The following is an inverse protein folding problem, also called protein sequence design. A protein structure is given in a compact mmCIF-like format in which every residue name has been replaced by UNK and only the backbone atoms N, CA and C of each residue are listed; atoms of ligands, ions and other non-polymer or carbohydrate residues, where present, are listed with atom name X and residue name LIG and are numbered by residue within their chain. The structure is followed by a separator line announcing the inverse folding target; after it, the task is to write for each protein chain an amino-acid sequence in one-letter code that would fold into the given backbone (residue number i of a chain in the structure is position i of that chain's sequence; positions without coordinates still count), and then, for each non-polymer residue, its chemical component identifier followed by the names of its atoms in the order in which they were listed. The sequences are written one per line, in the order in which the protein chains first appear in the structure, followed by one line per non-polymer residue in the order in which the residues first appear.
data_IF_879660557120
#
_entry.id   IF_879660557120
#
_cell.length_a   1.000
_cell.length_b   1.000
_cell.length_c   1.000
_cell.angle_alpha   90.00
_cell.angle_beta   90.00
_cell.angle_gamma   90.00
#
_symmetry.space_group_name_H-M   'P 1'
#
loop_
_entity.id
_entity.type
_entity.pdbx_description
1 polymer ?
#
# COMPACT_ATOMS: atom_id res chain seq x y z
N UNK A 1 -62.90 -57.27 -28.88
CA UNK A 1 -61.88 -55.35 -29.10
C UNK A 1 -60.75 -56.08 -29.17
N UNK A 2 -60.32 -56.82 -29.55
CA UNK A 2 -58.60 -56.82 -29.64
C UNK A 2 -58.17 -56.37 -30.39
N UNK A 3 -57.31 -55.28 -30.41
CA UNK A 3 -56.28 -54.24 -31.36
C UNK A 3 -55.15 -55.41 -31.49
N UNK A 4 -54.76 -56.35 -32.80
CA UNK A 4 -53.85 -56.81 -32.72
C UNK A 4 -52.00 -56.40 -31.68
N UNK A 5 -51.53 -57.08 -31.30
CA UNK A 5 -50.24 -56.36 -30.79
C UNK A 5 -48.65 -56.04 -31.88
N UNK A 6 -49.57 -56.15 -33.32
CA UNK A 6 -48.64 -55.61 -34.14
C UNK A 6 -48.70 -54.00 -34.07
N UNK A 7 -49.18 -53.45 -33.98
CA UNK A 7 -49.37 -52.04 -34.19
C UNK A 7 -48.89 -51.03 -32.75
N UNK A 8 -48.10 -51.80 -31.83
CA UNK A 8 -47.99 -51.12 -30.53
C UNK A 8 -46.50 -51.28 -31.13
N UNK A 9 -45.98 -51.93 -31.50
CA UNK A 9 -44.56 -52.10 -31.78
C UNK A 9 -43.80 -51.36 -32.93
N UNK A 10 -44.83 -51.02 -33.91
CA UNK A 10 -44.10 -49.78 -35.20
C UNK A 10 -44.11 -48.43 -34.66
N UNK A 11 -44.88 -48.02 -33.20
CA UNK A 11 -44.67 -46.76 -32.87
C UNK A 11 -43.91 -46.48 -32.13
N UNK A 12 -43.19 -47.74 -31.21
CA UNK A 12 -42.09 -47.38 -30.40
C UNK A 12 -40.59 -47.89 -31.25
N UNK A 13 -40.68 -48.05 -32.30
CA UNK A 13 -39.62 -48.41 -33.14
C UNK A 13 -39.18 -46.73 -33.77
N UNK A 14 -39.70 -46.35 -34.50
CA UNK A 14 -39.96 -44.99 -35.04
C UNK A 14 -39.23 -43.40 -33.63
N UNK A 15 -39.90 -44.07 -32.59
CA UNK A 15 -39.27 -42.94 -31.51
C UNK A 15 -37.56 -42.93 -31.10
N UNK A 16 -37.36 -44.49 -31.12
CA UNK A 16 -35.97 -44.87 -30.51
C UNK A 16 -35.37 -44.41 -31.45
N UNK A 17 -35.32 -44.61 -33.17
CA UNK A 17 -34.69 -44.12 -34.07
C UNK A 17 -34.04 -42.29 -34.12
N UNK A 18 -36.05 -41.77 -33.69
CA UNK A 18 -35.71 -40.20 -33.62
C UNK A 18 -34.88 -39.89 -32.31
N UNK A 19 -34.80 -40.61 -31.53
CA UNK A 19 -34.22 -40.45 -30.38
C UNK A 19 -32.69 -40.41 -30.57
N UNK A 20 -32.50 -41.06 -31.01
CA UNK A 20 -30.85 -41.77 -31.90
C UNK A 20 -30.34 -41.02 -32.58
N UNK A 21 -31.24 -40.54 -33.77
CA UNK A 21 -30.87 -38.90 -34.80
C UNK A 21 -30.77 -37.70 -33.80
N UNK A 22 -31.12 -37.47 -32.65
CA UNK A 22 -31.32 -36.85 -31.87
C UNK A 22 -30.18 -35.96 -31.29
N UNK A 23 -29.29 -37.51 -30.55
CA UNK A 23 -28.12 -37.70 -29.50
C UNK A 23 -27.48 -38.09 -31.03
N UNK A 24 -27.30 -38.29 -31.72
CA UNK A 24 -26.35 -38.13 -32.52
C UNK A 24 -26.27 -36.75 -33.15
N UNK A 25 -27.01 -36.00 -33.24
CA UNK A 25 -27.28 -34.51 -34.11
C UNK A 25 -25.92 -33.62 -32.79
N UNK A 26 -26.57 -33.96 -31.56
CA UNK A 26 -26.03 -33.15 -30.26
C UNK A 26 -24.30 -33.86 -30.11
N UNK A 27 -24.38 -34.70 -30.31
CA UNK A 27 -23.01 -35.53 -30.12
C UNK A 27 -22.19 -35.04 -31.37
N UNK A 28 -22.40 -35.01 -32.28
CA UNK A 28 -21.91 -34.19 -33.29
C UNK A 28 -21.53 -32.57 -33.62
N UNK A 29 -22.70 -31.98 -33.27
CA UNK A 29 -22.14 -30.81 -32.29
C UNK A 29 -21.04 -30.55 -31.37
N UNK A 30 -21.31 -31.75 -30.92
CA UNK A 30 -19.55 -31.66 -29.50
C UNK A 30 -18.13 -32.06 -29.98
N UNK A 31 -18.29 -32.89 -30.76
CA UNK A 31 -16.71 -33.18 -31.56
C UNK A 31 -16.46 -32.36 -32.95
N UNK A 32 -17.12 -31.63 -33.53
CA UNK A 32 -16.62 -31.19 -34.39
C UNK A 32 -16.40 -29.08 -34.27
N UNK A 33 -15.83 -28.82 -33.20
CA UNK A 33 -14.90 -27.58 -33.12
C UNK A 33 -14.17 -27.89 -32.32
N UNK A 34 -13.34 -28.28 -32.58
CA UNK A 34 -11.98 -27.88 -31.83
C UNK A 34 -10.86 -27.22 -32.60
N UNK A 35 -10.89 -25.95 -33.74
CA UNK A 35 -10.30 -25.40 -34.54
C UNK A 35 -11.28 -24.49 -34.91
N UNK A 36 -10.90 -22.91 -34.20
CA UNK A 36 -11.56 -21.47 -34.47
C UNK A 36 -12.57 -21.22 -33.46
N UNK A 37 -12.65 -21.51 -31.89
CA UNK A 37 -12.56 -20.59 -31.18
C UNK A 37 -11.42 -20.50 -29.94
N UNK A 38 -10.83 -20.55 -30.42
CA UNK A 38 -9.84 -18.73 -29.42
C UNK A 38 -10.45 -18.09 -29.47
N UNK A 39 -11.54 -17.88 -29.04
CA UNK A 39 -11.60 -16.44 -28.32
C UNK A 39 -10.67 -15.90 -28.52
N UNK A 40 -10.44 -14.62 -29.59
CA UNK A 40 -10.01 -13.60 -29.64
C UNK A 40 -10.46 -13.21 -27.83
N UNK A 41 -9.36 -13.06 -27.20
CA UNK A 41 -9.33 -12.40 -26.17
C UNK A 41 -9.03 -11.25 -26.72
N UNK A 42 -10.25 -10.01 -26.63
CA UNK A 42 -10.07 -9.10 -26.74
C UNK A 42 -8.69 -8.74 -25.70
N UNK A 43 -7.52 -8.52 -26.14
CA UNK A 43 -6.60 -7.68 -26.31
C UNK A 43 -7.49 -6.85 -25.86
N UNK A 44 -7.80 -6.41 -24.48
CA UNK A 44 -8.45 -5.16 -24.06
C UNK A 44 -6.89 -4.17 -24.27
N UNK A 45 -7.27 -3.93 -25.61
CA UNK A 45 -5.74 -2.50 -25.41
C UNK A 45 -5.36 -2.07 -24.18
N UNK A 46 -4.83 -2.64 -23.34
CA UNK A 46 -3.91 -2.44 -21.99
C UNK A 46 -4.08 -0.92 -22.44
N UNK A 47 -4.73 -0.33 -21.59
CA UNK A 47 -5.20 0.93 -21.77
C UNK A 47 -3.64 1.30 -20.67
N UNK A 48 -2.91 2.71 -21.24
CA UNK A 48 -1.23 2.97 -20.78
C UNK A 48 -1.31 2.45 -18.89
N UNK A 49 -0.86 0.90 -18.86
CA UNK A 49 -0.39 0.60 -17.60
C UNK A 49 0.44 1.75 -16.42
N UNK A 50 0.47 2.87 -16.98
CA UNK A 50 1.38 3.79 -16.33
C UNK A 50 0.17 4.83 -15.69
N UNK A 51 -1.12 4.73 -15.91
CA UNK A 51 -2.08 5.98 -15.52
C UNK A 51 -1.72 6.02 -14.29
N UNK A 52 -1.82 5.17 -13.27
CA UNK A 52 -1.80 5.87 -12.40
C UNK A 52 -0.41 7.03 -11.80
N UNK A 53 -0.01 7.41 -12.32
CA UNK A 53 1.20 8.35 -12.40
C UNK A 53 0.76 9.37 -12.52
N UNK A 54 -0.50 9.06 -13.05
CA UNK A 54 -0.98 11.14 -13.20
C UNK A 54 -2.79 11.07 -12.55
N UNK A 55 -2.77 10.14 -11.59
CA UNK A 55 -4.13 9.77 -10.69
C UNK A 55 -3.75 10.47 -8.91
N UNK A 56 -4.55 10.95 -8.52
CA UNK A 56 -5.04 10.40 -7.34
C UNK A 56 -5.70 9.72 -6.36
N UNK A 57 -6.00 8.18 -7.01
CA UNK A 57 -6.91 7.27 -6.60
C UNK A 57 -5.26 6.59 -5.66
N UNK A 58 -6.47 5.92 -4.48
CA UNK A 58 -5.64 5.47 -3.18
C UNK A 58 -5.21 4.44 -3.07
N UNK A 59 -6.59 3.55 -4.58
CA UNK A 59 -6.86 2.51 -4.46
C UNK A 59 -6.54 1.35 -5.40
N UNK A 60 -6.01 2.26 -6.24
CA UNK A 60 -5.02 1.69 -8.12
C UNK A 60 -4.20 0.34 -7.37
N UNK A 61 -3.71 0.36 -6.73
CA UNK A 61 -2.50 -1.23 -6.59
C UNK A 61 -3.74 -2.48 -6.49
N UNK A 62 -2.89 -3.31 -7.03
CA UNK A 62 -3.72 -4.67 -7.23
C UNK A 62 -2.63 -6.29 -6.74
N UNK A 63 -2.86 -7.29 -6.41
CA UNK A 63 -2.32 -8.60 -6.35
C UNK A 63 -1.13 -8.50 -7.48
N UNK A 64 -1.88 -8.10 -8.76
CA UNK A 64 -0.38 -8.52 -10.07
C UNK A 64 0.27 -6.95 -10.27
N UNK A 65 -0.01 -6.07 -9.37
CA UNK A 65 0.53 -4.88 -9.79
C UNK A 65 2.24 -4.76 -9.21
N UNK A 66 3.12 -4.06 -10.30
CA UNK A 66 4.33 -3.98 -9.66
C UNK A 66 4.61 -4.16 -8.48
N UNK A 67 6.03 -4.27 -8.04
CA UNK A 67 6.29 -5.04 -6.59
C UNK A 67 7.36 -3.97 -5.85
N UNK A 68 7.39 -3.20 -5.22
CA UNK A 68 8.17 -2.61 -4.18
C UNK A 68 8.36 -3.33 -2.62
N UNK A 69 9.25 -4.43 -2.93
CA UNK A 69 9.78 -4.94 -2.22
C UNK A 69 10.74 -4.51 -0.94
N UNK A 70 10.68 -4.89 0.59
CA UNK A 70 11.49 -4.35 1.52
C UNK A 70 13.34 -4.62 0.80
N UNK A 71 14.26 -6.07 0.02
CA UNK A 71 15.29 -5.59 -0.39
C UNK A 71 15.65 -4.24 -1.28
N UNK A 72 14.41 -3.79 -1.79
CA UNK A 72 14.28 -2.05 -2.69
C UNK A 72 14.65 -1.04 -2.23
N UNK A 73 14.38 -0.91 -0.98
CA UNK A 73 14.15 0.18 -0.08
C UNK A 73 15.01 0.19 1.33
N UNK A 74 15.24 -1.19 1.96
CA UNK A 74 15.81 -1.26 3.13
C UNK A 74 17.23 -0.55 3.27
N UNK A 75 18.07 -1.35 2.37
CA UNK A 75 19.75 -1.04 2.01
C UNK A 75 20.29 -2.59 2.68
N UNK A 76 19.90 -3.26 3.24
CA UNK A 76 20.32 -4.68 3.60
C UNK A 76 19.09 -5.78 2.55
N UNK A 77 19.81 -6.55 1.94
CA UNK A 77 19.05 -7.52 1.17
C UNK A 77 18.33 -8.76 1.67
N UNK A 78 18.92 -8.44 3.10
CA UNK A 78 18.82 -9.67 4.32
C UNK A 78 17.26 -9.36 4.60
N UNK A 79 17.15 -8.29 5.00
CA UNK A 79 15.95 -7.78 4.92
C UNK A 79 14.39 -7.87 4.23
N UNK A 80 13.66 -9.04 4.63
CA UNK A 80 12.66 -9.26 3.73
C UNK A 80 11.24 -8.59 4.41
N UNK A 81 11.24 -8.28 5.56
CA UNK A 81 10.28 -7.76 5.93
C UNK A 81 10.26 -6.13 6.85
N UNK A 82 9.74 -4.84 6.89
CA UNK A 82 9.43 -4.08 7.82
C UNK A 82 8.60 -4.24 8.77
N UNK A 83 8.30 -4.13 9.68
CA UNK A 83 7.16 -4.02 10.94
C UNK A 83 6.91 -2.66 11.43
N UNK A 84 6.27 -1.55 11.07
CA UNK A 84 5.81 -0.52 12.01
C UNK A 84 4.69 -0.48 12.97
N UNK A 85 5.39 -0.17 14.20
CA UNK A 85 3.83 -0.59 15.29
C UNK A 85 3.87 1.27 15.59
N UNK A 86 2.57 1.27 15.00
CA UNK A 86 1.71 2.59 15.47
C UNK A 86 0.65 2.17 16.20
N UNK A 87 1.05 3.33 17.48
CA UNK A 87 -0.08 3.73 18.08
C UNK A 87 -1.16 5.08 17.72
N UNK A 88 -2.60 4.67 17.73
CA UNK A 88 -2.83 5.46 17.75
C UNK A 88 -3.54 6.25 18.95
N UNK A 89 -4.44 7.76 18.79
CA UNK A 89 -5.28 8.77 19.61
C UNK A 89 -4.49 9.32 20.84
N UNK A 90 -3.53 9.72 20.65
CA UNK A 90 -2.49 10.02 21.90
C UNK A 90 -2.64 11.64 21.87
N UNK A 91 -2.91 11.93 23.07
CA UNK A 91 -3.81 12.72 24.37
C UNK A 91 -3.38 13.50 24.96
N UNK A 92 -2.52 12.37 25.87
CA UNK A 92 -2.19 11.97 27.57
C UNK A 92 -0.91 10.96 27.31
N UNK A 93 0.16 11.62 27.50
CA UNK A 93 1.65 11.07 27.38
C UNK A 93 1.66 10.11 28.47
N UNK A 94 1.50 10.01 29.71
CA UNK A 94 1.35 9.04 30.75
C UNK A 94 0.51 8.03 30.70
N UNK A 95 -0.40 7.53 29.95
CA UNK A 95 -1.52 6.60 29.63
C UNK A 95 -0.40 6.06 28.68
N UNK A 96 -0.18 6.65 27.53
CA UNK A 96 0.99 5.97 26.34
C UNK A 96 2.23 5.34 26.86
N UNK A 97 2.82 6.18 27.92
CA UNK A 97 3.78 5.86 28.33
C UNK A 97 3.73 4.63 28.96
N UNK A 98 2.78 4.12 29.99
CA UNK A 98 2.51 2.97 30.58
C UNK A 98 2.12 2.05 29.84
N UNK A 99 1.49 1.99 28.71
CA UNK A 99 1.24 1.05 27.87
C UNK A 99 2.16 0.76 27.22
N UNK A 100 3.00 1.49 26.40
CA UNK A 100 3.84 1.68 25.53
C UNK A 100 5.61 0.85 26.17
N UNK A 101 5.79 0.95 27.34
CA UNK A 101 7.20 1.24 28.07
C UNK A 101 7.54 -0.57 27.80
N UNK A 102 6.71 -1.39 28.09
CA UNK A 102 7.29 -2.78 28.17
C UNK A 102 7.50 -3.21 26.59
N UNK A 103 6.76 -2.63 25.71
CA UNK A 103 6.96 -2.78 24.03
C UNK A 103 8.25 -2.02 23.82
N UNK A 104 8.75 -0.99 23.85
CA UNK A 104 9.86 0.07 24.15
C UNK A 104 11.08 -0.58 24.06
N UNK A 105 10.78 -1.46 25.85
CA UNK A 105 12.00 -1.71 26.41
C UNK A 105 12.71 -3.29 25.63
N UNK A 106 11.24 -3.80 24.91
CA UNK A 106 11.47 -5.45 24.14
C UNK A 106 12.14 -4.95 22.62
N UNK A 107 11.51 -4.01 22.24
CA UNK A 107 12.33 -3.26 21.01
C UNK A 107 13.43 -3.13 21.05
N UNK A 108 14.31 -2.30 22.33
CA UNK A 108 15.71 -1.66 22.45
C UNK A 108 16.34 -3.19 22.84
N UNK A 109 15.42 -4.28 22.89
CA UNK A 109 16.56 -5.83 23.35
C UNK A 109 16.74 -6.01 22.13
N UNK A 110 16.06 -6.30 20.78
CA UNK A 110 16.40 -6.52 19.60
C UNK A 110 17.05 -5.86 18.78
N UNK A 111 16.68 -4.61 18.56
CA UNK A 111 16.77 -3.76 17.60
C UNK A 111 18.01 -2.24 18.20
N UNK A 112 18.17 -2.77 19.23
CA UNK A 112 18.87 -0.80 19.94
C UNK A 112 18.59 0.05 20.38
N UNK A 113 17.03 -0.05 19.84
CA UNK A 113 15.96 1.42 19.67
C UNK A 113 14.74 0.90 19.61
N UNK A 114 13.70 1.77 19.61
CA UNK A 114 12.63 1.62 20.23
C UNK A 114 11.31 2.11 18.95
N UNK A 115 12.08 1.58 17.59
CA UNK A 115 11.22 2.08 16.39
C UNK A 115 9.74 1.88 16.60
N UNK A 116 8.68 2.85 17.18
CA UNK A 116 7.59 3.01 16.99
C UNK A 116 6.84 4.44 16.44
N UNK A 117 5.89 4.48 15.96
CA UNK A 117 5.28 5.42 15.73
C UNK A 117 4.53 5.78 16.25
N UNK A 118 3.64 6.79 17.14
CA UNK A 118 2.70 7.35 18.16
C UNK A 118 1.90 8.52 17.25
N UNK A 119 0.79 7.81 16.57
CA UNK A 119 -0.38 9.04 15.96
C UNK A 119 -0.81 10.06 16.79
N UNK A 120 -0.63 11.10 16.56
CA UNK A 120 -1.20 11.76 18.10
C UNK A 120 -1.96 13.02 17.35
N UNK A 121 -3.02 13.47 18.20
CA UNK A 121 -3.83 14.45 18.24
C UNK A 121 -3.27 15.51 18.74
N UNK A 122 -3.06 15.54 20.11
CA UNK A 122 -2.82 16.76 20.69
C UNK A 122 -1.54 16.89 22.03
N UNK A 123 -0.70 17.11 21.90
CA UNK A 123 0.26 17.43 23.25
C UNK A 123 1.12 18.27 23.21
N UNK A 124 1.46 18.84 24.60
CA UNK A 124 2.17 19.78 24.75
C UNK A 124 3.42 20.12 24.05
N UNK A 125 3.99 20.43 22.85
CA UNK A 125 5.47 20.26 22.48
C UNK A 125 6.61 20.58 23.43
N UNK A 126 6.14 21.16 24.66
CA UNK A 126 7.50 21.12 25.37
C UNK A 126 7.95 20.18 26.34
N UNK A 127 6.48 19.05 26.31
CA UNK A 127 6.45 18.29 27.65
C UNK A 127 7.85 17.58 27.12
N UNK A 128 8.94 17.21 28.44
CA UNK A 128 10.17 16.87 28.43
C UNK A 128 10.25 15.30 28.28
N UNK A 129 9.03 14.80 28.41
CA UNK A 129 8.93 13.30 27.84
C UNK A 129 9.12 12.49 26.51
N UNK A 130 8.40 14.31 25.81
CA UNK A 130 8.64 13.68 24.52
C UNK A 130 10.38 13.55 23.85
N UNK A 131 11.14 14.15 24.49
CA UNK A 131 12.31 14.14 23.92
C UNK A 131 12.72 12.93 24.51
N UNK A 132 12.40 12.21 25.72
CA UNK A 132 12.72 10.91 26.06
C UNK A 132 12.80 10.08 25.15
N UNK A 133 11.04 9.62 23.85
CA UNK A 133 10.71 9.01 23.08
C UNK A 133 11.38 9.09 22.24
N UNK A 134 11.41 10.24 21.42
CA UNK A 134 12.73 10.49 20.31
C UNK A 134 14.17 10.00 20.27
N UNK A 135 14.95 10.47 21.91
CA UNK A 135 16.11 9.87 21.70
C UNK A 135 16.09 8.39 21.67
N UNK A 136 14.99 7.62 21.94
CA UNK A 136 14.73 6.17 22.06
C UNK A 136 14.55 5.93 20.64
N UNK A 137 14.04 6.78 19.91
CA UNK A 137 14.02 6.36 18.23
C UNK A 137 12.64 6.09 18.20
N UNK A 138 11.21 6.82 19.10
CA UNK A 138 10.12 6.45 18.62
C UNK A 138 10.04 7.83 18.07
N UNK A 139 8.92 8.05 17.00
CA UNK A 139 8.50 8.76 16.15
C UNK A 139 6.83 9.48 16.55
N UNK A 140 6.59 10.95 16.51
CA UNK A 140 5.66 11.26 16.89
C UNK A 140 5.02 11.82 15.54
N UNK A 141 3.84 11.67 15.42
CA UNK A 141 3.16 11.54 13.91
C UNK A 141 1.71 12.02 13.87
N UNK A 142 1.17 12.58 13.15
CA UNK A 142 0.45 13.43 13.30
C UNK A 142 -1.30 12.13 12.96
N UNK A 143 -2.10 12.28 13.77
CA UNK A 143 -3.33 12.04 13.60
C UNK A 143 -4.73 13.46 13.62
N UNK A 144 -4.81 14.40 13.48
CA UNK A 144 -5.72 15.70 13.35
C UNK A 144 -5.65 15.90 14.84
N UNK A 145 -5.93 17.61 14.88
CA UNK A 145 -5.81 18.02 15.90
C UNK A 145 -7.38 17.26 16.50
N UNK A 146 -8.64 17.77 15.94
CA UNK A 146 -10.28 17.25 16.59
C UNK A 146 -10.34 15.76 16.76
N UNK A 147 -9.61 15.46 16.05
CA UNK A 147 -9.90 13.88 15.50
C UNK A 147 -11.55 13.98 15.49
N UNK A 148 -11.94 14.42 14.03
CA UNK A 148 -12.86 14.16 13.12
C UNK A 148 -13.65 12.77 12.45
N UNK A 149 -14.54 11.96 13.39
CA UNK A 149 -14.95 10.46 12.24
C UNK A 149 -16.04 11.11 11.68
N UNK A 150 -16.50 10.72 10.71
CA UNK A 150 -15.11 11.09 9.00
C UNK A 150 -14.69 12.56 9.34
N UNK A 151 -13.56 12.64 8.69
CA UNK A 151 -13.21 13.90 8.72
C UNK A 151 -13.94 15.15 7.46
N UNK A 152 -14.46 14.90 6.74
CA UNK A 152 -14.89 16.05 5.85
C UNK A 152 -16.41 15.75 6.19
N UNK A 153 -16.73 15.15 7.18
CA UNK A 153 -18.68 14.82 7.42
C UNK A 153 -19.53 16.06 7.92
N UNK A 154 -18.93 16.95 8.06
CA UNK A 154 -19.94 18.52 8.50
C UNK A 154 -19.84 19.10 7.27
N UNK A 155 -19.67 19.09 5.86
CA UNK A 155 -19.39 19.50 5.06
C UNK A 155 -19.17 20.80 5.05
N UNK A 156 -17.76 21.21 5.91
CA UNK A 156 -17.33 22.29 6.35
C UNK A 156 -15.67 21.96 5.48
N UNK A 157 -15.17 22.38 4.84
CA UNK A 157 -13.86 21.91 4.04
C UNK A 157 -12.90 23.01 5.07
N UNK A 158 -12.75 24.18 5.51
CA UNK A 158 -12.23 24.67 6.02
C UNK A 158 -12.14 23.97 7.39
N UNK A 159 -12.68 23.80 7.87
CA UNK A 159 -12.73 23.34 9.54
C UNK A 159 -11.58 22.02 9.04
N UNK A 160 -12.05 21.03 8.44
CA UNK A 160 -11.36 19.67 8.02
C UNK A 160 -10.17 20.18 7.79
N UNK A 161 -9.73 20.84 6.98
CA UNK A 161 -8.22 21.16 6.86
C UNK A 161 -7.82 21.76 7.63
N UNK A 162 -8.34 22.46 8.24
CA UNK A 162 -7.95 23.26 9.82
C UNK A 162 -7.24 22.36 10.69
N UNK A 163 -8.21 21.66 11.24
CA UNK A 163 -8.05 20.41 11.62
C UNK A 163 -6.38 19.48 11.79
N UNK A 164 -6.38 19.38 10.54
CA UNK A 164 -5.40 18.79 9.54
C UNK A 164 -3.86 19.52 10.50
N UNK A 165 -4.20 20.54 9.26
CA UNK A 165 -2.86 21.70 9.80
C UNK A 165 -2.35 22.17 10.91
N UNK A 166 -3.61 22.52 12.00
CA UNK A 166 -3.43 22.54 13.13
C UNK A 166 -2.82 21.21 13.84
N UNK A 167 -2.51 19.98 13.47
CA UNK A 167 -1.98 19.12 14.11
C UNK A 167 -0.47 18.92 13.39
N UNK A 168 -0.70 19.10 12.59
CA UNK A 168 0.74 18.95 11.47
C UNK A 168 1.59 20.49 11.90
N UNK A 169 1.29 21.48 12.25
CA UNK A 169 2.21 22.60 12.81
C UNK A 169 2.80 22.47 14.36
N UNK A 170 1.46 22.07 14.64
CA UNK A 170 1.56 21.60 16.71
C UNK A 170 2.61 20.62 16.84
N UNK A 171 2.72 19.62 15.51
CA UNK A 171 3.94 18.69 16.12
C UNK A 171 5.21 18.95 15.76
N UNK A 172 5.28 19.93 14.78
CA UNK A 172 6.54 20.30 14.21
C UNK A 172 7.10 20.91 15.13
N UNK A 173 6.18 21.66 16.27
CA UNK A 173 7.22 22.23 17.17
C UNK A 173 7.36 21.95 18.58
N UNK A 174 7.49 20.50 18.38
CA UNK A 174 8.30 19.82 18.93
C UNK A 174 9.69 19.47 18.51
N UNK A 175 10.65 20.42 19.81
CA UNK A 175 12.10 20.26 19.39
C UNK A 175 12.63 18.92 19.04
N UNK A 176 13.63 18.52 17.88
CA UNK A 176 14.08 17.41 17.34
C UNK A 176 13.05 16.13 16.64
N UNK A 177 11.38 16.57 16.86
CA UNK A 177 10.76 16.08 16.45
C UNK A 177 11.12 16.08 14.35
N UNK A 178 10.30 15.28 13.70
CA UNK A 178 10.30 15.42 12.63
C UNK A 178 9.14 14.45 12.15
N UNK A 179 8.07 15.44 12.19
CA UNK A 179 6.56 13.90 11.65
C UNK A 179 6.81 14.32 10.76
N UNK A 180 5.99 13.03 9.81
CA UNK A 180 6.25 12.57 8.55
C UNK A 180 5.12 11.57 8.22
N UNK A 181 4.22 11.19 8.90
CA UNK A 181 3.00 10.25 8.63
C UNK A 181 1.98 10.76 9.12
N UNK A 182 0.65 10.28 8.38
CA UNK A 182 -0.82 10.93 8.78
C UNK A 182 -1.28 9.30 8.77
N UNK A 183 -2.24 9.32 10.30
CA UNK A 183 -3.07 8.51 10.37
C UNK A 183 -4.80 9.58 10.07
N UNK A 184 -5.52 8.91 9.19
CA UNK A 184 -6.96 9.27 9.30
C UNK A 184 -7.63 8.55 9.89
N UNK A 185 -8.37 9.42 10.87
CA UNK A 185 -8.90 9.23 12.17
C UNK A 185 -10.24 7.89 11.51
N UNK A 186 -10.38 7.08 12.25
CA UNK A 186 -11.55 6.16 11.60
C UNK A 186 -11.47 4.74 10.86
N UNK A 187 -10.29 5.26 9.94
CA UNK A 187 -9.69 4.17 8.50
C UNK A 187 -9.87 3.02 8.79
N UNK A 188 -9.77 2.64 10.04
CA UNK A 188 -9.72 1.14 10.23
C UNK A 188 -11.22 0.48 10.62
N UNK A 189 -12.43 1.52 10.65
CA UNK A 189 -14.17 1.18 10.89
C UNK A 189 -14.39 1.65 10.34
N UNK A 190 -14.53 2.52 9.58
CA UNK A 190 -15.04 3.60 8.51
C UNK A 190 -14.46 3.95 7.12
N UNK A 191 -15.62 4.35 6.06
CA UNK A 191 -14.91 4.74 4.89
C UNK A 191 -14.48 6.44 5.37
N UNK A 192 -13.71 6.23 5.64
CA UNK A 192 -12.58 7.56 5.96
C UNK A 192 -11.89 8.32 4.54
N UNK A 193 -11.21 7.50 4.38
CA UNK A 193 -10.22 7.96 3.41
C UNK A 193 -10.75 8.10 1.69
N UNK A 194 -10.39 9.29 1.27
CA UNK A 194 -11.03 9.79 -0.24
C UNK A 194 -9.64 10.39 -0.80
N UNK A 195 -9.58 10.40 -2.85
CA UNK A 195 -8.79 10.60 -3.20
C UNK A 195 -8.22 12.20 -3.21
N UNK A 196 -10.02 13.29 -2.31
CA UNK A 196 -10.37 14.49 -2.32
C UNK A 196 -9.27 14.79 -1.20
N UNK A 197 -8.93 14.21 -0.04
CA UNK A 197 -8.25 14.27 1.23
C UNK A 197 -6.56 14.43 0.47
N UNK A 198 -6.19 13.49 -0.53
CA UNK A 198 -5.10 13.58 -1.09
C UNK A 198 -4.67 14.80 -1.67
N UNK A 199 -5.63 14.93 -2.23
CA UNK A 199 -5.35 15.87 -3.25
C UNK A 199 -5.60 17.55 -2.66
N UNK A 200 -6.38 17.83 -1.83
CA UNK A 200 -6.87 19.43 -1.06
C UNK A 200 -6.34 19.00 0.13
N UNK A 201 -5.76 18.48 0.77
CA UNK A 201 -5.30 18.48 1.98
C UNK A 201 -4.03 17.97 2.58
N UNK A 202 -3.79 17.01 2.56
CA UNK A 202 -2.49 16.28 2.42
C UNK A 202 -1.38 16.72 1.55
N UNK A 203 -1.46 16.76 0.36
CA UNK A 203 -0.43 17.12 -0.78
C UNK A 203 -0.27 18.58 -0.40
N UNK A 204 -1.42 19.29 0.25
CA UNK A 204 -1.18 20.95 0.59
C UNK A 204 0.30 21.06 1.77
N UNK A 205 0.93 22.01 2.20
CA UNK A 205 1.85 22.93 3.05
C UNK A 205 0.66 23.76 4.21
N UNK A 206 0.87 23.21 5.46
CA UNK A 206 -0.04 23.72 6.86
C UNK A 206 0.50 25.23 6.49
N UNK A 207 -0.31 26.43 7.10
CA UNK A 207 0.15 27.64 7.47
C UNK A 207 0.91 28.04 7.39
N UNK A 208 2.10 27.44 8.73
CA UNK A 208 3.43 27.61 8.95
C UNK A 208 4.63 26.96 7.81
N UNK A 209 4.24 26.36 7.03
CA UNK A 209 4.97 25.97 5.76
C UNK A 209 5.32 24.25 5.82
N UNK A 210 4.45 23.82 6.88
CA UNK A 210 4.84 22.31 7.50
C UNK A 210 4.54 21.53 6.30
N UNK A 211 4.89 20.01 6.03
CA UNK A 211 4.13 19.16 5.20
C UNK A 211 4.66 17.52 5.51
N UNK A 212 3.69 17.24 5.35
CA UNK A 212 4.27 15.49 5.30
C UNK A 212 4.48 14.84 4.13
N UNK A 213 4.99 13.04 4.11
CA UNK A 213 5.13 12.41 3.49
C UNK A 213 4.58 11.27 3.07
N UNK A 214 4.11 10.47 4.54
CA UNK A 214 3.30 8.86 4.80
C UNK A 214 2.07 9.52 4.83
N UNK A 215 1.03 8.86 4.20
CA UNK A 215 0.19 8.06 4.59
C UNK A 215 0.04 6.84 4.80
N UNK A 216 -0.95 6.18 6.45
CA UNK A 216 -0.89 5.30 6.37
C UNK A 216 -2.58 4.73 7.03
N UNK A 217 -3.59 4.69 5.75
CA UNK A 217 -4.68 4.81 6.09
C UNK A 217 -5.51 3.68 5.42
N UNK A 218 -4.43 3.27 4.12
CA UNK A 218 -5.39 2.31 3.73
C UNK A 218 -5.33 1.26 4.07
N UNK A 219 -6.06 -0.17 4.07
CA UNK A 219 -5.90 -0.98 4.91
C UNK A 219 -5.61 -2.33 3.51
N UNK A 220 -4.58 -3.30 4.02
CA UNK A 220 -4.58 -4.46 3.07
C UNK A 220 -4.76 -5.55 3.51
N UNK A 221 -5.25 -6.66 2.47
CA UNK A 221 -5.88 -7.58 3.29
C UNK A 221 -5.29 -9.19 2.15
N UNK A 222 -4.64 -9.86 2.91
CA UNK A 222 -4.22 -11.14 2.27
C UNK A 222 -5.58 -12.37 2.41
N UNK A 223 -5.25 -12.90 1.08
CA UNK A 223 -6.78 -13.32 0.40
C UNK A 223 -5.77 -14.94 0.30
N UNK A 224 -7.07 -15.77 -0.05
CA UNK A 224 -6.25 -17.45 -0.62
C UNK A 224 -6.32 -17.49 -2.19
N UNK A 225 -6.32 -16.03 -2.92
CA UNK A 225 -6.05 -15.95 -3.91
C UNK A 225 -5.07 -15.54 -4.77
N UNK A 226 -3.81 -15.34 -3.82
CA UNK A 226 -2.59 -14.99 -3.83
C UNK A 226 -2.20 -16.67 -3.76
N UNK A 227 -1.08 -17.40 -4.98
CA UNK A 227 -0.88 -18.13 -4.99
C UNK A 227 0.62 -18.12 -4.44
N UNK A 228 1.23 -16.98 -4.14
CA UNK A 228 2.65 -16.82 -3.56
C UNK A 228 2.29 -17.08 -2.14
N UNK A 229 1.19 -17.14 -1.22
CA UNK A 229 1.01 -17.17 0.20
C UNK A 229 0.27 -18.67 0.73
N UNK A 230 1.38 -19.71 1.77
CA UNK A 230 0.92 -20.59 1.55
C UNK A 230 -0.60 -20.76 2.30
N UNK A 231 -1.08 -21.43 2.07
CA UNK A 231 -2.70 -21.92 2.40
C UNK A 231 -3.16 -21.31 3.88
N UNK A 232 -2.50 -22.17 5.13
CA UNK A 232 -2.18 -22.22 6.42
C UNK A 232 -2.02 -20.44 6.95
N UNK A 233 -1.89 -19.51 6.17
CA UNK A 233 -1.56 -18.34 6.82
C UNK A 233 -3.18 -17.32 6.53
N UNK A 234 -3.59 -18.25 5.32
CA UNK A 234 -5.03 -16.88 4.62
C UNK A 234 -6.18 -17.98 4.65
N UNK A 235 -6.37 -19.01 4.91
CA UNK A 235 -7.14 -20.44 5.78
C UNK A 235 -7.44 -20.12 6.74
N UNK A 236 -8.72 -20.76 7.59
CA UNK A 236 -8.76 -21.10 9.11
C UNK A 236 -8.91 -22.83 8.55
N UNK A 237 -8.64 -23.36 9.99
CA UNK A 237 -9.23 -24.99 9.89
C UNK A 237 -10.37 -25.18 9.20
N UNK A 238 -11.62 -24.20 9.42
CA UNK A 238 -12.71 -24.65 8.84
C UNK A 238 -12.78 -24.15 7.55
N UNK A 239 -12.12 -24.24 6.65
CA UNK A 239 -12.13 -23.40 5.48
C UNK A 239 -12.44 -21.91 4.87
N UNK A 240 -12.35 -21.16 6.16
CA UNK A 240 -12.86 -19.65 6.02
C UNK A 240 -11.33 -19.01 6.00
N UNK A 241 -11.94 -18.02 4.46
CA UNK A 241 -10.44 -17.05 4.79
C UNK A 241 -10.22 -16.00 6.14
N UNK A 242 -8.83 -16.72 6.75
CA UNK A 242 -8.51 -16.07 7.96
C UNK A 242 -9.21 -14.54 8.07
N UNK A 243 -8.61 -13.73 7.27
CA UNK A 243 -8.45 -12.17 7.04
C UNK A 243 -9.67 -11.64 6.93
N UNK A 244 -9.58 -11.90 5.26
CA UNK A 244 -11.35 -11.35 4.75
C UNK A 244 -12.71 -11.17 6.22
N UNK A 245 -12.59 -12.50 6.95
CA UNK A 245 -13.92 -12.43 7.65
C UNK A 245 -13.50 -11.63 8.70
N UNK A 246 -12.68 -10.16 9.24
CA UNK A 246 -12.48 -9.12 9.46
C UNK A 246 -12.78 -7.53 8.37
N UNK A 247 -13.28 -7.60 7.61
CA UNK A 247 -13.67 -6.75 6.59
C UNK A 247 -15.04 -6.69 6.51
N UNK A 248 -15.62 -5.39 7.03
CA UNK A 248 -17.10 -5.29 7.08
C UNK A 248 -17.90 -5.25 6.01
N UNK A 249 -17.67 -6.08 5.32
CA UNK A 249 -18.42 -6.25 3.85
C UNK A 249 -20.20 -5.98 3.67
N UNK A 250 -20.10 -6.34 4.78
CA UNK A 250 -22.27 -5.80 5.02
C UNK A 250 -22.09 -4.41 5.31
N UNK A 251 -21.51 -4.13 5.56
CA UNK A 251 -21.62 -1.87 5.76
C UNK A 251 -21.14 -1.39 4.37
N UNK A 252 -20.46 -1.92 3.39
CA UNK A 252 -20.02 -1.50 2.06
C UNK A 252 -18.69 -0.45 2.32
N UNK A 253 -17.67 -1.10 3.41
CA UNK A 253 -16.38 -0.92 3.58
C UNK A 253 -15.73 -1.17 2.04
N UNK A 254 -14.51 0.00 1.49
CA UNK A 254 -13.97 0.28 0.53
C UNK A 254 -13.01 0.41 0.75
N UNK A 255 -12.58 1.22 2.59
CA UNK A 255 -10.90 1.50 2.29
C UNK A 255 -10.40 0.11 2.50
N UNK A 256 -9.87 -0.88 1.44
CA UNK A 256 -9.21 -2.34 1.49
C UNK A 256 -8.03 -1.93 0.04
N UNK A 257 -7.16 -2.81 0.15
CA UNK A 257 -6.66 -3.50 -1.12
C UNK A 257 -6.30 -4.46 -0.93
N UNK A 258 -6.07 -5.24 -2.08
CA UNK A 258 -5.74 -7.33 -1.58
C UNK A 258 -4.50 -7.70 -2.31
N UNK A 259 -3.72 -8.45 -1.30
CA UNK A 259 -2.41 -8.99 -1.52
C UNK A 259 -1.74 -8.17 -1.93
N UNK A 260 -1.39 -6.85 -1.80
CA UNK A 260 -0.25 -6.09 -2.06
C UNK A 260 0.48 -5.39 -0.59
N UNK A 261 1.08 -5.62 -0.16
CA UNK A 261 1.64 -5.55 1.46
C UNK A 261 3.04 -4.55 1.02
N UNK A 262 2.77 -3.77 -0.10
CA UNK A 262 3.71 -2.96 -0.52
C UNK A 262 3.23 -1.95 -0.75
N UNK A 263 4.76 -0.51 0.26
CA UNK A 263 4.67 0.80 0.00
C UNK A 263 4.17 1.18 -1.43
N UNK A 264 3.18 2.27 -1.70
CA UNK A 264 3.47 2.50 -3.00
C UNK A 264 2.96 4.46 -3.37
N UNK A 265 3.43 5.21 -4.46
CA UNK A 265 2.92 6.41 -4.35
C UNK A 265 1.51 7.05 -4.19
N UNK A 266 0.73 7.74 -4.55
CA UNK A 266 -0.49 8.56 -3.87
C UNK A 266 -0.28 9.78 -4.41
N UNK A 267 -0.62 10.34 -5.66
CA UNK A 267 -0.44 11.69 -6.22
C UNK A 267 0.81 12.20 -6.27
N UNK A 268 1.63 11.29 -6.61
CA UNK A 268 3.42 11.58 -6.62
C UNK A 268 4.03 12.18 -5.42
N UNK A 269 2.95 12.25 -4.40
CA UNK A 269 4.07 13.15 -3.33
C UNK A 269 3.74 12.70 -1.77
N UNK A 270 2.90 11.53 -2.05
CA UNK A 270 2.36 11.04 -0.78
C UNK A 270 3.18 9.02 -1.06
N UNK A 271 3.93 8.95 0.33
CA UNK A 271 3.80 7.07 0.22
C UNK A 271 2.48 6.68 1.15
N UNK A 272 1.58 5.53 0.55
CA UNK A 272 0.99 4.78 1.40
C UNK A 272 1.71 3.89 1.87
N UNK A 273 1.80 3.68 3.39
CA UNK A 273 2.09 2.32 3.85
C UNK A 273 0.52 1.74 4.50
N UNK A 274 0.36 1.24 3.51
CA UNK A 274 -1.04 0.45 4.27
C UNK A 274 -1.41 -0.55 5.20
N UNK A 275 -1.87 -0.09 6.17
CA UNK A 275 -1.91 -0.83 7.43
C UNK A 275 -2.76 -2.20 7.14
N UNK A 276 -2.61 -3.23 8.03
CA UNK A 276 -2.58 -4.31 7.92
C UNK A 276 -4.12 -4.50 8.61
N UNK A 277 -4.91 -5.68 7.94
CA UNK A 277 -6.02 -6.53 8.41
C UNK A 277 -5.80 -7.48 9.33
N UNK A 278 -6.30 -7.86 10.23
CA UNK A 278 -7.41 -6.85 11.14
C UNK A 278 -6.28 -5.82 11.78
N UNK A 279 -6.98 -4.79 11.89
CA UNK A 279 -6.49 -3.72 13.09
C UNK A 279 -6.62 -4.44 15.08
N UNK A 280 -6.08 -4.08 15.08
CA UNK A 280 -6.90 -4.09 17.20
C UNK A 280 -8.51 -4.02 17.48
N UNK A 281 -8.78 -2.85 16.25
CA UNK A 281 -10.37 -2.09 16.49
C UNK A 281 -11.16 -3.36 15.99
N UNK A 282 -10.97 -3.80 14.68
CA UNK A 282 -11.52 -4.55 13.95
C UNK A 282 -11.77 -6.37 14.49
N UNK A 283 -10.24 -6.36 15.14
CA UNK A 283 -10.60 -7.76 15.90
C UNK A 283 -11.26 -7.85 16.80
N UNK A 284 -11.06 -6.78 17.76
CA UNK A 284 -12.01 -6.76 19.29
C UNK A 284 -13.23 -6.61 18.77
N UNK A 285 -13.86 -6.05 17.85
CA UNK A 285 -15.29 -5.98 17.28
C UNK A 285 -15.53 -6.95 16.81
N UNK A 286 -15.01 -8.25 15.90
CA UNK A 286 -15.00 -9.47 15.66
C UNK A 286 -14.87 -10.80 17.08
N UNK A 287 -13.67 -10.51 17.44
CA UNK A 287 -13.58 -11.38 18.85
C UNK A 287 -13.44 -11.43 20.27
N UNK A 288 -14.30 -9.99 20.85
CA UNK A 288 -13.87 -9.43 21.67
C UNK A 288 -11.91 -8.69 22.41
N UNK A 289 -12.13 -8.28 23.02
CA UNK A 289 -11.04 -7.71 23.40
C UNK A 289 -10.13 -8.52 24.22
N UNK A 290 -9.07 -8.48 24.03
CA UNK A 290 -7.63 -9.29 24.44
C UNK A 290 -7.90 -11.03 23.88
N UNK A 291 -8.55 -10.93 22.93
CA UNK A 291 -8.89 -12.43 22.52
C UNK A 291 -7.37 -13.16 21.86
N UNK A 292 -7.06 -14.29 21.88
CA UNK A 292 -5.70 -14.56 21.69
C UNK A 292 -5.54 -15.24 19.83
N UNK A 293 -7.07 -14.93 19.00
CA UNK A 293 -7.00 -15.44 17.98
C UNK A 293 -6.41 -14.03 17.58
N UNK A 294 -6.60 -13.23 17.95
CA UNK A 294 -6.08 -11.41 17.32
C UNK A 294 -4.28 -11.78 17.36
N UNK A 295 -3.84 -12.20 17.82
CA UNK A 295 -2.33 -12.28 18.13
C UNK A 295 -2.11 -13.43 16.98
N UNK A 296 -2.80 -14.87 17.19
CA UNK A 296 -2.63 -15.68 16.01
C UNK A 296 -2.81 -15.18 14.80
N UNK A 297 -3.92 -14.08 14.30
CA UNK A 297 -4.28 -13.72 12.93
C UNK A 297 -2.94 -12.93 12.59
N UNK A 298 -2.63 -11.94 13.52
CA UNK A 298 -1.36 -11.26 13.27
C UNK A 298 -0.13 -11.86 13.37
N UNK A 299 0.33 -12.92 13.62
CA UNK A 299 1.44 -13.35 13.37
C UNK A 299 1.08 -14.30 12.13
N UNK A 300 -0.09 -15.00 11.66
CA UNK A 300 -0.27 -15.61 9.94
C UNK A 300 0.05 -14.22 8.82
N UNK A 301 -0.44 -13.15 9.25
CA UNK A 301 -0.33 -11.68 8.36
C UNK A 301 1.07 -11.87 8.64
N UNK A 302 1.74 -11.58 9.53
CA UNK A 302 3.17 -11.10 9.85
C UNK A 302 3.62 -12.16 8.56
N UNK A 303 4.05 -14.01 8.75
CA UNK A 303 4.48 -14.50 7.67
C UNK A 303 4.00 -14.53 6.85
N UNK A 304 3.13 -14.41 6.38
CA UNK A 304 2.73 -13.64 4.91
C UNK A 304 3.32 -12.49 4.12
N UNK A 305 3.49 -11.28 5.31
CA UNK A 305 4.28 -10.25 4.61
C UNK A 305 5.55 -10.59 4.50
N UNK A 306 6.16 -11.38 5.16
CA UNK A 306 7.47 -11.91 4.83
C UNK A 306 8.26 -12.77 3.41
N UNK A 307 7.14 -13.81 3.17
CA UNK A 307 6.83 -14.76 2.32
C UNK A 307 6.68 -12.91 1.10
N UNK A 308 5.78 -12.26 0.86
CA UNK A 308 5.53 -11.56 -0.19
C UNK A 308 7.27 -10.48 -0.18
N UNK A 309 7.49 -10.40 1.16
CA UNK A 309 8.72 -9.36 1.48
C UNK A 309 8.45 -7.76 1.17
N UNK A 310 7.34 -7.74 1.91
CA UNK A 310 6.59 -6.42 2.29
C UNK A 310 6.32 -5.71 3.69
N UNK A 311 6.03 -4.76 3.73
CA UNK A 311 5.53 -4.15 5.26
C UNK A 311 4.61 -4.27 5.89
N UNK A 312 4.17 -4.50 7.39
CA UNK A 312 3.73 -5.00 8.24
C UNK A 312 3.26 -3.79 9.10
N UNK A 313 2.06 -2.95 8.70
CA UNK A 313 2.20 -1.65 9.18
C UNK A 313 0.72 -1.88 10.46
N UNK A 314 1.28 -1.75 11.76
CA UNK A 314 -0.11 -1.96 12.66
C UNK A 314 -0.61 -0.94 13.13
N UNK A 315 -1.98 -0.87 13.64
CA UNK A 315 -2.68 0.23 13.79
C UNK A 315 -3.24 -1.10 15.32
N UNK A 316 -3.08 -0.03 16.42
CA UNK A 316 -3.37 -0.23 17.75
C UNK A 316 -3.46 0.80 18.68
N UNK A 317 -4.31 0.70 20.18
CA UNK A 317 -5.06 1.56 20.84
C UNK A 317 -4.28 0.95 22.04
N UNK A 318 -4.40 2.11 23.62
CA UNK A 318 -4.40 1.82 24.41
C UNK A 318 -5.75 1.66 25.50
N UNK A 319 -6.44 0.90 24.11
CA UNK A 319 -8.35 1.39 24.95
C UNK A 319 -8.36 -0.13 25.71
N UNK A 320 -7.93 -1.34 25.98
CA UNK A 320 -7.99 -2.10 26.44
C UNK A 320 -8.49 -3.42 25.18
N UNK A 321 -8.34 -2.93 24.23
CA UNK A 321 -8.34 -3.71 23.03
C UNK A 321 -7.84 -4.95 22.63
N UNK A 322 -6.70 -4.80 23.51
CA UNK A 322 -5.40 -5.49 23.35
C UNK A 322 -4.19 -4.69 24.07
N UNK A 323 -3.73 -6.00 24.81
CA UNK A 323 -2.59 -6.14 25.75
C UNK A 323 -1.74 -5.46 25.15
N UNK A 324 -0.56 -5.07 25.76
CA UNK A 324 0.91 -4.97 25.60
C UNK A 324 1.65 -5.79 25.61
N UNK A 325 1.23 -7.13 26.27
CA UNK A 325 1.97 -8.59 26.28
C UNK A 325 1.27 -9.15 24.80
N UNK A 326 0.62 -8.74 24.33
CA UNK A 326 -0.31 -9.52 23.02
C UNK A 326 0.65 -8.79 22.01
N UNK A 327 0.89 -7.41 21.87
CA UNK A 327 1.89 -7.00 21.50
C UNK A 327 3.42 -7.53 21.41
N UNK A 328 3.84 -7.90 22.25
CA UNK A 328 5.49 -8.13 22.77
C UNK A 328 5.05 -10.06 21.76
N UNK A 329 4.19 -10.63 22.12
CA UNK A 329 4.20 -11.45 21.79
C UNK A 329 4.37 -11.96 19.92
N UNK A 330 4.13 -11.00 19.38
CA UNK A 330 3.95 -10.57 18.11
C UNK A 330 5.41 -10.40 17.75
N UNK A 331 5.82 -9.28 18.38
CA UNK A 331 7.18 -9.33 18.28
C UNK A 331 8.17 -10.17 18.22
N UNK A 332 7.84 -11.12 19.40
CA UNK A 332 8.45 -12.44 19.76
C UNK A 332 8.74 -13.24 18.56
N UNK A 333 7.22 -13.32 18.32
CA UNK A 333 6.53 -14.32 16.78
C UNK A 333 7.79 -13.97 15.79
N UNK A 334 7.85 -12.67 15.41
CA UNK A 334 8.48 -12.34 14.13
C UNK A 334 10.43 -12.56 14.22
N UNK A 335 10.37 -12.32 15.45
CA UNK A 335 12.44 -12.23 16.04
C UNK A 335 12.57 -13.89 16.20
N UNK A 336 11.47 -14.98 16.82
CA UNK A 336 11.97 -16.21 16.69
C UNK A 336 11.97 -17.00 15.24
N UNK A 337 10.66 -16.46 14.66
CA UNK A 337 10.21 -17.60 14.16
C UNK A 337 11.21 -16.92 12.08
N UNK A 338 11.53 -15.33 12.39
CA UNK A 338 12.09 -14.70 11.34
C UNK A 338 13.49 -14.25 11.22
N UNK A 339 14.51 -14.22 12.49
CA UNK A 339 15.41 -13.65 12.88
C UNK A 339 15.38 -11.98 12.79
N UNK A 340 16.56 -12.15 11.96
CA UNK A 340 17.43 -10.36 11.07
C UNK A 340 16.35 -10.51 9.84
N UNK A 341 15.68 -11.05 9.50
CA UNK A 341 14.86 -11.01 8.16
C UNK A 341 13.84 -10.06 8.43
N UNK A 342 13.28 -9.77 9.48
CA UNK A 342 12.05 -8.68 10.10
C UNK A 342 13.15 -8.04 10.58
N UNK A 343 12.70 -6.65 10.60
CA UNK A 343 13.05 -5.32 11.29
C UNK A 343 11.99 -4.61 12.00
N UNK A 344 12.03 -3.64 12.85
CA UNK A 344 10.82 -3.05 13.37
C UNK A 344 11.37 -1.67 13.21
N UNK A 345 10.72 -0.46 12.60
CA UNK A 345 11.08 1.12 12.53
C UNK A 345 10.03 1.48 12.76
N UNK A 346 10.18 2.64 12.70
CA UNK A 346 9.58 4.24 13.12
C UNK A 346 8.88 4.41 11.22
N UNK A 347 7.94 5.24 11.60
CA UNK A 347 7.74 5.76 9.86
C UNK A 347 8.59 6.79 9.74
N UNK A 348 9.58 7.32 10.22
CA UNK A 348 10.41 8.54 10.11
C UNK A 348 11.92 7.71 9.89
N UNK A 349 12.44 6.81 10.33
CA UNK A 349 13.54 5.73 10.18
C UNK A 349 12.72 5.21 8.74
N UNK A 350 11.44 4.51 8.27
CA UNK A 350 11.43 4.07 6.79
C UNK A 350 11.51 5.26 6.28
N UNK A 351 10.93 6.24 6.10
CA UNK A 351 11.00 7.26 5.45
C UNK A 351 12.68 7.60 4.84
N UNK A 352 13.68 7.67 5.96
CA UNK A 352 15.02 7.91 6.04
C UNK A 352 15.26 7.01 5.29
N UNK A 353 15.33 5.56 5.51
CA UNK A 353 15.59 4.81 4.27
C UNK A 353 15.11 4.48 2.57
N UNK A 354 13.82 4.98 2.63
CA UNK A 354 13.45 5.18 1.22
C UNK A 354 14.26 6.28 0.98
N UNK A 355 14.10 7.06 1.12
CA UNK A 355 14.92 8.08 0.77
C UNK A 355 16.14 8.02 0.61
N UNK A 356 17.77 7.39 1.02
CA UNK A 356 18.87 6.83 1.03
C UNK A 356 18.61 5.88 0.04
N UNK A 357 18.31 4.45 -0.27
CA UNK A 357 18.01 3.68 -0.75
C UNK A 357 17.50 3.12 -2.07
N UNK A 358 16.28 3.71 -1.60
CA UNK A 358 15.34 3.61 -2.99
C UNK A 358 15.60 5.04 -3.86
N UNK A 359 16.01 6.03 -3.38
CA UNK A 359 15.58 7.17 -4.08
C UNK A 359 16.54 7.89 -4.67
N UNK A 360 17.90 7.42 -4.25
CA UNK A 360 19.25 7.99 -4.36
C UNK A 360 19.50 9.55 -3.77
N UNK A 361 18.59 9.56 -2.51
CA UNK A 361 18.85 10.70 -1.66
C UNK A 361 17.38 11.69 -2.28
N UNK A 362 16.92 11.56 -3.31
CA UNK A 362 15.89 12.26 -3.99
C UNK A 362 14.43 12.23 -3.30
N UNK A 363 13.86 12.55 -2.25
CA UNK A 363 12.57 12.77 -1.62
C UNK A 363 11.54 12.89 -2.88
N UNK A 364 10.28 11.95 -2.61
CA UNK A 364 9.18 12.34 -3.80
C UNK A 364 8.49 14.18 -3.68
N UNK A 365 8.90 14.79 -2.16
CA UNK A 365 8.55 16.35 -2.07
C UNK A 365 10.14 17.04 -1.84
N UNK A 366 10.31 17.85 -2.80
CA UNK A 366 11.28 18.82 -2.25
C UNK A 366 11.08 19.40 -1.80
N UNK A 367 12.47 20.29 -1.11
CA UNK A 367 12.29 21.19 -0.21
C UNK A 367 11.08 22.10 0.89
N UNK A 368 10.33 22.45 -0.67
CA UNK A 368 9.08 23.29 -0.64
C UNK A 368 8.12 22.42 -0.58
N UNK A 369 8.05 21.38 -0.01
CA UNK A 369 7.01 20.44 -0.50
C UNK A 369 6.01 20.26 -1.70
N UNK A 370 6.71 20.53 -3.16
CA UNK A 370 6.24 20.46 -4.36
C UNK A 370 6.97 19.03 -4.89
N UNK A 371 5.95 18.48 -5.93
CA UNK A 371 6.94 17.14 -7.01
C UNK A 371 8.33 17.48 -7.13
N UNK A 372 9.01 16.10 -6.50
CA UNK A 372 10.89 16.82 -6.98
C UNK A 372 10.63 15.74 -8.21
N UNK A 373 9.82 15.54 -9.15
CA UNK A 373 10.57 15.07 -10.40
C UNK A 373 10.87 13.81 -10.45
N UNK A 374 9.85 12.61 -8.96
CA UNK A 374 10.73 11.25 -8.88
C UNK A 374 9.39 10.26 -9.24
N UNK A 375 9.74 9.43 -9.77
CA UNK A 375 8.58 8.43 -10.39
C UNK A 375 8.81 6.90 -10.05
N UNK A 376 7.97 6.52 -9.98
CA UNK A 376 7.90 4.73 -9.43
C UNK A 376 7.16 4.45 -10.47
N UNK A 377 7.82 3.32 -11.28
CA UNK A 377 7.45 2.57 -12.79
C UNK A 377 8.05 1.40 -12.73
N UNK A 378 7.23 0.22 -13.11
CA UNK A 378 8.03 -0.76 -13.54
C UNK A 378 8.53 -0.53 -15.40
N UNK A 379 9.88 -0.69 -15.76
CA UNK A 379 9.92 0.33 -17.32
C UNK A 379 10.68 -0.76 -18.36
N UNK A 380 10.61 -1.85 -17.30
CA UNK A 380 11.19 -3.03 -18.03
C UNK A 380 10.39 -4.59 -18.12
N UNK A 381 9.48 -4.60 -17.16
CA UNK A 381 8.17 -5.11 -17.67
C UNK A 381 8.45 -6.65 -16.68
N UNK A 382 9.45 -6.53 -15.59
CA UNK A 382 9.39 -7.51 -15.03
C UNK A 382 8.53 -7.94 -13.64
N UNK A 383 7.94 -7.15 -13.22
CA UNK A 383 6.95 -7.21 -11.80
C UNK A 383 7.42 -6.24 -10.97
N UNK A 384 8.56 -5.89 -10.90
CA UNK A 384 9.23 -4.80 -10.02
C UNK A 384 9.18 -3.17 -10.21
N UNK A 385 9.52 -2.38 -9.04
CA UNK A 385 9.01 -1.45 -9.05
C UNK A 385 10.75 -0.74 -9.38
N UNK A 386 10.80 0.07 -10.91
CA UNK A 386 11.78 0.78 -10.73
C UNK A 386 11.50 2.31 -10.70
N UNK A 387 12.84 3.14 -10.58
CA UNK A 387 12.46 4.82 -10.11
C UNK A 387 13.42 5.45 -11.59
N UNK A 388 12.84 6.62 -11.71
CA UNK A 388 13.24 7.78 -12.43
C UNK A 388 12.86 8.90 -11.63
N UNK A 389 14.42 9.40 -11.65
CA UNK A 389 14.28 10.77 -11.23
C UNK A 389 14.91 11.75 -11.87
N UNK A 390 13.77 12.55 -12.24
CA UNK A 390 14.34 13.78 -13.44
C UNK A 390 13.92 15.39 -13.13
N UNK A 391 14.14 15.33 -11.52
CA UNK A 391 14.83 16.67 -11.37
C UNK A 391 15.62 17.52 -11.79
N UNK A 392 15.97 18.58 -12.10
CA UNK A 392 17.06 19.68 -12.79
C UNK A 392 18.89 19.47 -11.59
N UNK A 393 18.71 18.25 -10.62
CA UNK A 393 19.73 17.89 -9.93
C UNK A 393 20.48 17.00 -10.41
N UNK A 394 19.43 15.69 -10.43
CA UNK A 394 20.06 14.26 -10.65
C UNK A 394 20.17 13.30 -12.01
N UNK A 395 18.60 13.74 -12.36
CA UNK A 395 18.91 13.10 -13.47
C UNK A 395 18.73 11.64 -14.03
N UNK A 396 18.35 10.53 -13.40
CA UNK A 396 18.70 9.20 -12.60
C UNK A 396 17.84 7.77 -13.42
N UNK A 397 17.65 7.07 -13.89
CA UNK A 397 17.16 6.15 -14.03
C UNK A 397 17.66 4.88 -13.10
N UNK A 398 16.72 4.19 -12.55
CA UNK A 398 17.21 3.16 -11.51
C UNK A 398 16.26 1.58 -11.57
N UNK A 399 17.10 0.81 -12.61
CA UNK A 399 16.28 -0.28 -12.62
C UNK A 399 16.79 -1.34 -11.35
N UNK A 400 15.65 -1.87 -10.81
CA UNK A 400 16.05 -3.18 -9.98
C UNK A 400 16.24 -4.55 -10.49
N UNK A 401 17.14 -4.74 -10.18
CA UNK A 401 17.95 -6.19 -10.79
C UNK A 401 17.21 -7.34 -9.11
N UNK A 402 16.37 -8.17 -9.76
CA UNK A 402 15.68 -8.82 -8.06
C UNK A 402 16.43 -10.40 -8.07
N UNK A 403 16.95 -10.61 -9.16
CA UNK A 403 18.62 -11.76 -9.01
C UNK A 403 19.75 -11.60 -8.40
N UNK A 404 20.15 -10.11 -8.51
CA UNK A 404 21.35 -9.60 -8.27
C UNK A 404 20.92 -8.70 -6.53
N UNK A 405 19.58 -8.55 -6.24
CA UNK A 405 19.33 -7.89 -5.49
C UNK A 405 19.94 -6.68 -5.38
N UNK A 406 20.22 -5.23 -6.55
CA UNK A 406 20.84 -4.36 -6.11
C UNK A 406 20.26 -3.41 -7.49
N UNK A 407 20.28 -1.91 -7.62
CA UNK A 407 19.48 -1.07 -8.16
C UNK A 407 20.78 -1.31 -9.63
N UNK A 408 20.74 -0.86 -10.66
CA UNK A 408 21.52 -0.36 -12.35
C UNK A 408 20.68 0.54 -12.64
N UNK A 409 22.28 1.71 -12.62
CA UNK A 409 22.11 3.19 -12.55
C UNK A 409 22.31 3.27 -14.29
N UNK A 410 21.17 4.28 -14.79
CA UNK A 410 21.60 4.90 -15.90
C UNK A 410 21.08 6.51 -16.16
N UNK A 411 21.42 7.20 -17.07
CA UNK A 411 21.00 8.48 -17.16
C UNK A 411 19.45 8.83 -17.70
N UNK A 412 18.71 9.84 -16.96
CA UNK A 412 17.12 10.28 -17.41
C UNK A 412 17.45 11.16 -18.15
N UNK A 413 17.16 11.53 -19.65
CA UNK A 413 17.11 12.46 -20.53
C UNK A 413 16.64 13.74 -20.30
N UNK A 414 15.58 14.01 -19.71
CA UNK A 414 14.86 15.18 -19.50
C UNK A 414 14.76 15.51 -18.15
N UNK A 415 13.92 16.85 -17.58
CA UNK A 415 13.42 17.08 -15.92
C UNK A 415 12.16 16.70 -16.29
N UNK A 416 11.26 16.14 -15.60
CA UNK A 416 10.30 15.70 -15.53
C UNK A 416 9.19 17.00 -15.11
N UNK A 417 10.16 18.05 -14.04
CA UNK A 417 8.93 19.10 -13.65
C UNK A 417 10.07 20.18 -13.61
N UNK A 418 9.27 21.33 -13.80
CA UNK A 418 9.57 23.11 -13.92
C UNK A 418 10.13 23.18 -12.43
N UNK A 419 11.16 23.91 -12.45
CA UNK A 419 11.75 24.54 -11.69
C UNK A 419 10.15 25.31 -10.69
N UNK A 420 10.32 25.28 -9.20
CA UNK A 420 9.55 25.29 -8.37
C UNK A 420 9.19 27.07 -8.56
N UNK A 421 7.69 27.43 -8.54
CA UNK A 421 7.70 29.00 -8.15
C UNK A 421 7.73 29.42 -7.09
N UNK A 422 7.22 30.97 -7.54
CA UNK A 422 7.80 31.44 -5.90
C UNK A 422 6.65 31.18 -4.83
N UNK A 423 5.05 30.65 -5.24
CA UNK A 423 4.53 30.22 -4.83
C UNK A 423 4.70 28.30 -3.94
N UNK A 424 5.98 28.03 -4.61
CA UNK A 424 6.14 26.47 -3.90
C UNK A 424 5.62 25.62 -5.19
N UNK A 425 4.38 26.13 -5.97
CA UNK A 425 4.03 24.90 -7.63
C UNK A 425 5.05 24.64 -8.15
N UNK A 426 4.83 23.74 -8.85
CA UNK A 426 5.97 23.19 -9.81
C UNK A 426 5.01 21.94 -10.83
N UNK A 427 5.27 22.48 -11.88
CA UNK A 427 4.37 21.98 -13.61
C UNK A 427 5.02 20.94 -14.03
N UNK A 428 4.41 20.01 -14.29
CA UNK A 428 4.94 18.42 -14.83
C UNK A 428 5.04 18.72 -16.09
N UNK A 429 6.22 18.33 -16.96
CA UNK A 429 6.65 18.73 -18.06
C UNK A 429 6.64 17.42 -18.83
N UNK A 430 7.07 16.35 -18.72
CA UNK A 430 6.78 15.42 -19.12
C UNK A 430 6.09 14.16 -18.78
N UNK A 431 5.52 13.38 -19.51
CA UNK A 431 4.55 12.31 -18.64
C UNK A 431 4.44 10.84 -20.02
N UNK A 432 4.38 9.68 -18.83
CA UNK A 432 4.51 8.34 -19.36
C UNK A 432 4.05 7.80 -20.18
N UNK A 433 4.20 7.01 -21.23
CA UNK A 433 2.89 6.23 -21.86
C UNK A 433 3.78 4.95 -22.49
N UNK A 434 2.79 4.05 -22.52
CA UNK A 434 3.11 2.67 -22.85
C UNK A 434 2.88 2.49 -25.25
N UNK A 435 3.85 2.14 -25.96
CA UNK A 435 4.00 2.34 -27.41
C UNK A 435 4.73 1.27 -27.43
N UNK A 436 3.69 0.39 -28.54
CA UNK A 436 4.73 -1.05 -28.86
C UNK A 436 5.34 -1.91 -27.47
N UNK A 437 4.47 -2.08 -26.48
CA UNK A 437 4.65 -2.59 -25.60
C UNK A 437 6.41 -1.94 -24.87
N UNK A 438 6.47 -0.78 -25.22
CA UNK A 438 7.85 -0.13 -24.32
C UNK A 438 7.16 1.32 -23.90
N UNK A 439 7.82 1.32 -22.92
CA UNK A 439 7.53 2.87 -21.70
C UNK A 439 8.81 3.96 -23.13
N UNK A 440 7.35 4.69 -22.99
CA UNK A 440 7.84 6.56 -23.34
C UNK A 440 7.58 7.37 -22.74
N UNK A 441 8.37 8.16 -23.30
CA UNK A 441 8.35 9.65 -22.02
C UNK A 441 8.13 10.62 -23.19
N UNK A 442 7.23 11.82 -22.75
CA UNK A 442 6.59 12.59 -24.11
C UNK A 442 7.07 13.69 -22.64
N UNK A 443 7.84 14.75 -23.85
CA UNK A 443 8.08 15.94 -22.96
C UNK A 443 7.18 17.08 -23.90
N UNK A 444 6.23 17.97 -23.80
CA UNK A 444 5.18 18.51 -24.11
C UNK A 444 5.27 19.93 -23.80
N UNK A 445 6.43 20.73 -24.01
CA UNK A 445 6.71 22.51 -23.07
C UNK A 445 6.30 23.31 -23.98
N UNK A 446 6.24 24.68 -23.89
CA UNK A 446 6.35 25.68 -25.17
C UNK A 446 7.30 25.60 -25.83
N UNK A 447 8.20 25.56 -24.74
CA UNK A 447 10.11 25.66 -25.52
C UNK A 447 10.52 23.95 -25.89
N UNK A 448 9.98 23.17 -25.46
CA UNK A 448 10.30 21.37 -26.03
C UNK A 448 9.37 20.75 -26.39
N UNK A 449 9.34 19.54 -27.14
CA UNK A 449 8.67 18.96 -27.57
C UNK A 449 9.56 17.73 -28.47
N UNK A 450 9.59 16.93 -27.38
CA UNK A 450 10.91 15.77 -27.59
C UNK A 450 9.92 14.73 -26.73
N UNK A 451 10.72 13.31 -27.34
CA UNK A 451 9.83 12.15 -27.30
C UNK A 451 11.52 10.80 -26.77
N UNK A 452 11.14 10.01 -25.94
CA UNK A 452 12.04 9.07 -25.99
C UNK A 452 11.46 7.49 -25.78
N UNK A 453 12.38 6.39 -26.01
CA UNK A 453 11.74 5.25 -25.44
C UNK A 453 12.77 4.52 -24.81
N UNK A 454 12.50 3.80 -24.24
CA UNK A 454 13.38 2.67 -23.26
C UNK A 454 13.56 1.43 -23.65
N UNK A 455 14.36 1.45 -24.06
CA UNK A 455 15.17 -0.04 -24.89
C UNK A 455 15.57 -0.76 -24.12
N UNK A 456 15.46 -0.86 -22.82
CA UNK A 456 15.64 -1.79 -21.85
C UNK A 456 16.46 -1.54 -21.00
N UNK A 457 17.56 -0.51 -21.01
CA UNK A 457 19.00 0.06 -20.69
C UNK A 457 19.01 1.43 -20.85
N UNK A 458 18.69 1.98 -21.54
CA UNK A 458 19.00 3.64 -22.07
C UNK A 458 17.31 4.07 -22.53
N UNK A 459 17.43 5.60 -22.04
CA UNK A 459 16.28 6.16 -23.00
C UNK A 459 16.92 6.99 -24.49
N UNK A 460 16.43 6.12 -25.41
CA UNK A 460 16.67 6.74 -27.03
C UNK A 460 15.37 7.69 -27.31
N UNK A 461 16.00 8.79 -28.19
CA UNK A 461 15.25 9.73 -28.44
C UNK A 461 14.49 9.26 -29.72
N UNK A 462 13.06 9.30 -29.70
CA UNK A 462 12.12 9.01 -30.51
C UNK A 462 11.91 10.36 -31.84
N UNK A 463 12.54 9.99 -33.10
CA UNK A 463 12.69 11.14 -33.75
C UNK A 463 11.83 10.92 -34.72
#
# INVERSE_FOLDING_TARGET
MLLSVTDVFQSACSNRNRIRRLAILILNCLFFLPYSLRAAEKTVETGNRLVYLDQDDPYYVSRDFPRLTTPQWYGDPTVKAVCVLAIDDMRDIQKYETYLRPILERLKEINGNAGVSIMTCRVDPADPHLQKWIQEGVSIEVHTYDHPCPLLKDRDFEKAKGTVDRCVDLLNEIPGSRPVAYRMPCCDSLNTVSPRFFTEIFNSRSPQGNFLQIDTSVFQVFTDKDPKIPKEYVVDPDGQGRIEKYVPVDRGFVNTIFDYPYPYPISRLCWEFSCVTPSDWSAQHRQKPMNPLTVRDWTAVLDATVVKQGTFNLVFHPHGWISNEQVIKLIDHATEKHGAAVQFLSFREVLDRMNQHLLAGQPLRNQQGADNGVRLLDLNGDGFMDVVIGNQSVQKTRIWNPDQENWEESAFPTQLVSKPAANGTQSIRSRFGIMNDQVVLFTLTPEESSAWRYDGKNWIEDS
#
